data_IF_038469088766
#
_entry.id   IF_038469088766
#
_cell.length_a   1.000
_cell.length_b   1.000
_cell.length_c   1.000
_cell.angle_alpha   90.00
_cell.angle_beta   90.00
_cell.angle_gamma   90.00
#
_symmetry.space_group_name_H-M   'P 1'
#
loop_
_entity.id
_entity.type
_entity.pdbx_description
1 polymer ?
#
# COMPACT_ATOMS: atom_id res chain seq x y z
N UNK A 1 -24.20 17.28 18.13
CA UNK A 1 -23.29 18.20 16.85
C UNK A 1 -22.02 18.78 17.54
N UNK A 2 -20.94 17.96 17.39
CA UNK A 2 -19.86 17.81 17.96
C UNK A 2 -19.02 19.55 18.08
N UNK A 3 -18.95 20.31 18.53
CA UNK A 3 -17.96 21.94 18.61
C UNK A 3 -16.86 21.63 18.18
N UNK A 4 -16.67 21.73 16.82
CA UNK A 4 -15.17 21.85 16.18
C UNK A 4 -14.51 22.63 17.06
N UNK A 5 -13.36 22.76 17.53
CA UNK A 5 -12.73 23.89 18.31
C UNK A 5 -11.73 24.39 16.78
N UNK A 6 -12.31 25.85 16.50
CA UNK A 6 -10.97 25.96 15.61
C UNK A 6 -9.95 26.23 15.90
N UNK A 7 -9.37 26.50 17.24
CA UNK A 7 -8.15 26.42 18.40
C UNK A 7 -7.14 25.16 17.94
N UNK A 8 -7.99 24.13 17.75
CA UNK A 8 -7.21 22.55 18.14
C UNK A 8 -6.23 22.63 16.61
N UNK A 9 -7.76 23.35 15.26
CA UNK A 9 -6.76 22.97 14.10
C UNK A 9 -5.77 24.03 13.92
N UNK A 10 -6.31 25.04 14.09
CA UNK A 10 -4.65 25.90 14.07
C UNK A 10 -3.27 25.18 14.87
N UNK A 11 -3.71 25.15 16.13
CA UNK A 11 -2.47 24.58 16.73
C UNK A 11 -1.89 23.54 16.13
N UNK A 12 -2.56 21.85 15.40
CA UNK A 12 -2.29 20.95 14.71
C UNK A 12 -1.52 21.24 12.99
N UNK A 13 -2.20 22.05 12.78
CA UNK A 13 -1.21 23.20 11.39
C UNK A 13 -0.45 23.54 11.39
N UNK A 14 -0.29 24.42 12.62
CA UNK A 14 0.86 25.14 13.20
C UNK A 14 2.20 24.31 13.54
N UNK A 15 1.77 23.44 13.94
CA UNK A 15 3.01 21.57 14.97
C UNK A 15 3.46 21.47 13.43
N UNK A 16 2.26 20.89 12.36
CA UNK A 16 3.19 20.49 11.11
C UNK A 16 3.80 21.16 10.60
N UNK A 17 3.67 22.31 10.04
CA UNK A 17 4.26 23.44 10.13
C UNK A 17 5.93 23.92 10.03
N UNK A 18 5.95 23.44 11.94
CA UNK A 18 7.33 23.59 12.82
C UNK A 18 7.80 22.64 12.41
N UNK A 19 7.45 21.50 12.59
CA UNK A 19 8.10 20.10 11.88
C UNK A 19 8.61 20.19 10.09
N UNK A 20 8.15 21.13 9.35
CA UNK A 20 8.11 20.79 8.32
C UNK A 20 10.04 21.29 7.80
N UNK A 21 10.54 19.85 8.24
CA UNK A 21 12.38 20.14 8.21
C UNK A 21 12.25 19.90 6.25
N UNK A 22 13.27 20.54 5.84
CA UNK A 22 13.32 20.45 4.26
C UNK A 22 14.32 19.61 4.28
N UNK A 23 14.70 18.13 4.55
CA UNK A 23 15.68 17.55 3.78
C UNK A 23 15.88 17.27 2.80
N UNK A 24 16.56 17.96 2.31
CA UNK A 24 17.27 17.93 0.78
C UNK A 24 17.98 16.46 0.58
N UNK A 25 17.11 15.13 0.11
CA UNK A 25 17.55 14.24 0.13
C UNK A 25 17.79 14.43 -1.68
N UNK A 26 19.18 13.47 -1.85
CA UNK A 26 19.17 13.44 -3.14
C UNK A 26 18.31 11.85 -3.28
N UNK A 27 17.17 12.10 -3.97
CA UNK A 27 16.79 11.33 -4.46
C UNK A 27 16.71 10.93 -6.22
N UNK A 28 16.89 9.81 -6.23
CA UNK A 28 17.32 9.01 -7.83
C UNK A 28 15.52 9.35 -8.39
N UNK A 29 15.83 10.03 -9.66
CA UNK A 29 14.87 10.03 -10.48
C UNK A 29 15.01 9.69 -12.26
N UNK A 30 13.43 8.69 -12.01
CA UNK A 30 13.78 8.78 -13.60
C UNK A 30 12.46 9.37 -14.62
N UNK A 31 12.40 9.33 -15.70
CA UNK A 31 11.41 9.74 -16.89
C UNK A 31 10.90 8.89 -17.47
N UNK A 32 9.45 9.12 -17.68
CA UNK A 32 8.47 8.27 -18.46
C UNK A 32 8.82 8.29 -19.39
N UNK A 33 9.30 7.15 -20.14
CA UNK A 33 9.37 6.82 -21.67
C UNK A 33 7.95 6.47 -22.46
N UNK A 34 7.14 5.95 -21.91
CA UNK A 34 5.43 5.63 -22.37
C UNK A 34 4.50 5.30 -21.53
N UNK A 35 3.50 5.40 -21.71
CA UNK A 35 2.38 4.68 -20.50
C UNK A 35 1.52 3.91 -21.93
N UNK A 36 1.00 2.64 -21.18
CA UNK A 36 0.09 2.11 -22.16
C UNK A 36 -0.53 1.25 -21.34
N UNK A 37 -2.33 1.29 -21.32
CA UNK A 37 -3.21 0.25 -20.51
C UNK A 37 -2.57 0.00 -19.64
N UNK A 38 -2.08 1.11 -18.18
CA UNK A 38 -1.69 0.82 -17.28
C UNK A 38 -0.23 0.27 -16.72
N UNK A 39 0.31 0.38 -17.78
CA UNK A 39 1.76 0.02 -17.78
C UNK A 39 2.82 0.92 -17.77
N UNK A 40 3.69 1.46 -17.22
CA UNK A 40 4.52 2.97 -17.43
C UNK A 40 5.69 2.18 -18.05
N UNK A 41 6.66 2.60 -19.10
CA UNK A 41 8.17 2.43 -19.06
C UNK A 41 8.67 3.62 -18.53
N UNK A 42 9.95 2.95 -18.23
CA UNK A 42 10.58 4.16 -17.17
C UNK A 42 11.96 4.17 -17.41
N UNK A 43 12.96 5.75 -18.33
CA UNK A 43 14.40 5.52 -17.83
C UNK A 43 14.76 6.08 -16.84
N UNK A 44 16.03 5.49 -16.64
CA UNK A 44 16.54 5.60 -15.48
C UNK A 44 16.26 4.83 -13.96
N UNK A 45 16.28 5.41 -12.74
CA UNK A 45 15.96 4.69 -11.51
C UNK A 45 17.36 3.15 -11.84
N UNK A 46 18.58 3.23 -11.73
CA UNK A 46 19.68 2.38 -11.86
C UNK A 46 19.67 1.56 -10.63
N UNK A 47 19.26 2.12 -9.36
CA UNK A 47 19.40 1.02 -8.12
C UNK A 47 17.66 1.29 -7.85
N UNK A 48 16.96 0.26 -8.80
CA UNK A 48 15.27 0.30 -8.48
C UNK A 48 15.57 -1.17 -7.98
N UNK A 49 14.86 -1.43 -6.95
CA UNK A 49 14.76 -3.26 -7.02
C UNK A 49 13.24 -3.64 -7.16
N UNK A 50 13.13 -4.54 -7.55
CA UNK A 50 12.42 -5.69 -7.97
C UNK A 50 10.95 -5.73 -6.85
N UNK A 51 10.09 -5.41 -7.25
CA UNK A 51 8.32 -5.29 -6.22
C UNK A 51 8.69 -4.23 -5.66
N UNK A 52 9.22 -2.47 -5.94
CA UNK A 52 9.50 -1.67 -5.49
C UNK A 52 8.68 -0.58 -5.73
N UNK A 53 7.57 0.21 -4.91
CA UNK A 53 6.81 1.04 -4.65
C UNK A 53 7.68 2.39 -5.73
N UNK A 54 6.85 2.63 -6.71
CA UNK A 54 7.91 4.21 -7.29
C UNK A 54 6.37 4.97 -7.06
N UNK A 55 7.20 6.43 -6.45
CA UNK A 55 6.03 7.51 -6.80
C UNK A 55 6.09 8.28 -7.97
N UNK A 56 5.19 8.32 -8.64
CA UNK A 56 4.50 9.12 -9.74
C UNK A 56 4.02 10.43 -9.35
N UNK A 57 4.08 11.30 -10.43
CA UNK A 57 3.03 12.82 -10.20
C UNK A 57 1.22 12.40 -10.26
N UNK A 58 0.87 12.76 -9.91
CA UNK A 58 -0.78 12.92 -9.32
C UNK A 58 -1.22 11.52 -8.35
N UNK A 59 -0.27 11.78 -7.22
CA UNK A 59 -0.50 10.81 -6.46
C UNK A 59 -1.13 8.89 -7.04
N UNK A 60 -0.32 8.50 -8.10
CA UNK A 60 -0.33 7.58 -8.64
C UNK A 60 0.82 6.78 -8.18
N UNK A 61 0.64 5.46 -7.39
CA UNK A 61 1.84 4.97 -7.11
C UNK A 61 2.16 3.65 -8.54
N UNK A 62 3.74 3.05 -8.25
CA UNK A 62 4.11 2.42 -9.25
C UNK A 62 4.65 1.31 -9.10
N UNK A 63 4.43 0.08 -9.52
CA UNK A 63 4.86 -0.84 -8.95
C UNK A 63 5.88 -1.59 -10.07
N UNK A 64 7.39 -1.58 -9.72
CA UNK A 64 8.35 -1.85 -10.86
C UNK A 64 8.45 -3.78 -10.68
N UNK A 65 7.84 -3.93 -12.15
CA UNK A 65 7.73 -5.23 -11.88
C UNK A 65 9.08 -5.83 -13.07
N UNK A 66 9.41 -5.30 -14.07
CA UNK A 66 10.91 -5.69 -14.82
C UNK A 66 11.83 -4.52 -14.97
N UNK A 67 12.68 -5.06 -14.61
CA UNK A 67 14.10 -4.35 -14.48
C UNK A 67 14.92 -4.77 -15.91
N UNK A 68 14.99 -3.95 -16.65
CA UNK A 68 15.35 -3.81 -18.51
C UNK A 68 17.20 -3.22 -17.74
N UNK A 69 17.87 -3.39 -18.63
CA UNK A 69 19.47 -2.85 -18.86
C UNK A 69 18.85 -1.21 -18.85
N UNK A 70 18.23 -0.47 -19.81
CA UNK A 70 18.07 0.92 -19.84
C UNK A 70 16.53 1.52 -19.22
N UNK A 71 15.67 0.25 -18.95
CA UNK A 71 14.37 0.54 -18.51
C UNK A 71 13.80 -0.08 -17.63
N UNK A 72 12.94 0.20 -16.54
CA UNK A 72 11.89 -0.11 -15.69
C UNK A 72 10.43 0.02 -16.17
N UNK A 73 10.04 -1.12 -16.19
CA UNK A 73 8.88 -1.37 -16.84
C UNK A 73 7.94 -1.19 -14.98
N UNK A 74 7.25 -0.23 -15.05
CA UNK A 74 6.33 -0.36 -13.71
C UNK A 74 4.77 -0.64 -13.79
N UNK A 75 3.61 -1.56 -13.37
CA UNK A 75 2.50 -1.73 -13.47
C UNK A 75 1.99 0.01 -12.57
N UNK A 76 1.24 0.44 -12.94
CA UNK A 76 0.52 1.76 -11.99
C UNK A 76 -0.54 1.39 -11.51
N UNK A 77 -0.77 1.77 -10.04
CA UNK A 77 -1.62 1.63 -9.14
C UNK A 77 -2.44 2.81 -8.88
N UNK A 78 -3.05 3.41 -9.82
CA UNK A 78 -3.81 4.39 -9.72
C UNK A 78 -4.53 4.87 -11.11
N UNK A 79 -4.49 6.04 -11.22
CA UNK A 79 -5.66 6.79 -12.44
C UNK A 79 -4.34 6.55 -13.73
N UNK A 80 -4.08 5.66 -14.75
CA UNK A 80 -3.25 5.43 -15.53
C UNK A 80 -3.42 6.89 -16.89
N UNK A 81 -4.59 7.61 -16.92
CA UNK A 81 -4.77 8.02 -17.94
C UNK A 81 -4.45 9.97 -17.34
N UNK A 82 -3.96 10.29 -16.03
CA UNK A 82 -3.27 11.27 -15.44
C UNK A 82 -1.67 11.19 -15.67
N UNK A 83 -0.99 9.91 -15.66
CA UNK A 83 0.49 9.96 -16.27
C UNK A 83 1.06 10.18 -17.88
N UNK A 84 1.67 11.11 -18.10
CA UNK A 84 2.00 11.25 -19.49
C UNK A 84 3.63 11.16 -19.82
N UNK A 85 4.28 10.79 -20.99
CA UNK A 85 5.65 11.05 -21.48
C UNK A 85 5.75 12.56 -20.64
N UNK A 86 7.58 11.68 -20.08
CA UNK A 86 8.29 12.70 -19.77
C UNK A 86 7.83 13.07 -17.72
N UNK A 87 6.87 12.52 -17.14
CA UNK A 87 6.92 12.79 -16.32
C UNK A 87 7.76 11.86 -15.14
N UNK A 88 7.96 13.13 -14.14
CA UNK A 88 9.34 12.32 -12.97
C UNK A 88 8.95 11.51 -12.19
N UNK A 89 9.72 10.31 -12.15
CA UNK A 89 9.33 9.03 -11.12
C UNK A 89 10.43 9.23 -10.31
N UNK A 90 9.78 8.89 -9.49
CA UNK A 90 10.60 8.65 -7.96
C UNK A 90 10.35 7.54 -6.81
N UNK A 91 11.98 6.63 -6.48
CA UNK A 91 12.22 5.58 -6.33
C UNK A 91 11.61 6.17 -4.42
N UNK A 92 10.95 4.75 -3.90
CA UNK A 92 10.36 5.04 -2.56
C UNK A 92 11.41 4.23 -1.60
N UNK A 93 12.46 4.00 -1.94
CA UNK A 93 13.14 2.81 -1.68
C UNK A 93 12.70 1.74 -0.36
N UNK A 94 11.36 1.40 -0.64
CA UNK A 94 10.66 0.82 -0.21
C UNK A 94 9.76 -0.33 -0.84
N UNK A 95 10.06 -1.75 -0.44
CA UNK A 95 9.53 -2.89 -1.39
C UNK A 95 8.08 -2.92 -1.14
N UNK A 96 7.10 -3.46 -2.12
CA UNK A 96 5.68 -2.77 -2.14
C UNK A 96 5.18 -3.34 -0.67
N UNK A 97 4.81 -2.74 0.15
CA UNK A 97 4.19 -2.89 1.86
C UNK A 97 3.20 -1.92 2.01
N UNK A 98 2.20 -2.50 2.47
CA UNK A 98 0.60 -1.65 3.42
C UNK A 98 1.01 -1.52 4.89
N UNK A 99 0.26 -0.32 5.40
CA UNK A 99 0.42 -0.39 6.71
C UNK A 99 -0.49 -0.82 7.43
N UNK A 100 -0.40 -1.69 8.38
CA UNK A 100 -0.88 -2.65 9.29
C UNK A 100 -1.14 -1.87 11.06
N UNK A 101 -1.98 -2.31 11.69
CA UNK A 101 -2.16 -2.14 12.62
C UNK A 101 -3.75 -2.34 13.09
N UNK A 102 -3.83 -2.29 14.66
CA UNK A 102 -5.44 -1.96 15.20
C UNK A 102 -6.50 -0.53 14.34
N UNK A 103 -5.39 0.50 13.58
CA UNK A 103 -6.45 1.41 13.23
C UNK A 103 -6.63 1.65 12.34
N UNK A 104 -7.31 0.00 11.29
CA UNK A 104 -7.37 -0.41 10.28
C UNK A 104 -8.75 -1.10 10.57
N UNK A 105 -9.22 -1.21 11.87
CA UNK A 105 -10.36 -2.13 11.93
C UNK A 105 -11.48 -0.96 11.75
N UNK A 106 -12.24 -1.61 11.38
CA UNK A 106 -13.77 -1.16 11.07
C UNK A 106 -13.36 0.14 9.90
N UNK A 107 -11.98 0.45 9.04
CA UNK A 107 -12.22 1.60 7.93
C UNK A 107 -12.47 0.84 6.81
N UNK A 108 -12.55 1.79 5.77
CA UNK A 108 -12.38 1.13 4.64
C UNK A 108 -11.06 1.83 3.68
N UNK A 109 -10.90 0.59 3.21
CA UNK A 109 -9.42 0.87 2.65
C UNK A 109 -9.17 0.71 0.98
N UNK A 110 -8.30 1.42 0.75
CA UNK A 110 -7.59 0.46 -1.09
C UNK A 110 -7.13 -0.15 -1.25
N UNK A 111 -6.38 -0.90 -1.77
CA UNK A 111 -5.43 -2.00 -2.19
C UNK A 111 -3.99 -1.40 -2.07
N UNK A 112 -3.37 -0.20 -1.36
CA UNK A 112 -2.68 -0.06 -0.79
C UNK A 112 -2.34 0.82 0.91
N UNK A 113 -3.67 0.38 0.96
CA UNK A 113 -4.42 0.75 2.60
C UNK A 113 -4.23 2.22 2.82
N UNK A 114 -4.54 3.21 1.40
CA UNK A 114 -5.36 4.54 1.83
C UNK A 114 -6.68 4.34 1.88
N UNK A 115 -6.96 5.37 3.14
CA UNK A 115 -8.37 5.78 3.47
C UNK A 115 -9.16 5.78 2.79
N UNK A 116 -10.44 5.16 2.23
CA UNK A 116 -11.73 5.25 1.12
C UNK A 116 -13.18 5.81 2.12
N UNK A 117 -12.83 5.98 3.42
CA UNK A 117 -14.25 6.03 3.85
C UNK A 117 -14.33 7.86 4.66
N UNK A 118 -13.38 8.32 3.71
CA UNK A 118 -13.84 9.72 4.62
C UNK A 118 -14.01 10.05 6.25
N UNK A 119 -13.45 8.81 6.72
CA UNK A 119 -13.29 9.19 8.29
C UNK A 119 -11.66 9.85 8.35
N UNK A 120 -10.92 10.59 7.63
CA UNK A 120 -9.71 10.62 7.83
C UNK A 120 -7.81 9.86 7.68
N UNK A 121 -7.12 10.77 8.14
CA UNK A 121 -6.02 9.70 7.80
C UNK A 121 -5.85 8.21 9.12
N UNK A 122 -5.49 7.16 8.25
CA UNK A 122 -4.92 5.74 9.55
C UNK A 122 -4.09 6.49 9.83
N UNK A 123 -3.51 6.23 11.02
CA UNK A 123 -2.52 7.04 12.16
C UNK A 123 -1.94 5.28 12.39
N UNK A 124 -0.75 5.02 11.12
CA UNK A 124 0.03 3.54 11.71
C UNK A 124 1.69 3.99 11.36
N UNK A 125 2.10 3.68 12.00
CA UNK A 125 3.78 3.28 12.23
C UNK A 125 4.01 2.58 11.48
N UNK A 126 3.36 1.25 11.48
CA UNK A 126 3.99 -0.16 11.41
C UNK A 126 3.30 -0.57 9.41
N UNK A 127 4.14 -0.95 8.75
CA UNK A 127 4.13 -1.86 7.29
C UNK A 127 4.59 -2.89 7.07
N UNK A 128 3.90 -3.86 6.41
CA UNK A 128 4.18 -4.84 5.95
C UNK A 128 4.18 -5.04 4.70
N UNK A 129 5.79 -5.71 3.85
CA UNK A 129 5.87 -6.19 2.80
C UNK A 129 4.87 -7.33 2.37
N UNK A 130 3.91 -6.77 1.34
CA UNK A 130 2.59 -7.93 1.03
C UNK A 130 3.34 -9.32 0.14
N UNK A 131 4.45 -8.94 -0.14
CA UNK A 131 5.38 -10.27 -0.59
C UNK A 131 5.84 -10.72 0.49
N UNK A 132 5.91 -11.80 1.13
CA UNK A 132 6.59 -12.32 2.33
C UNK A 132 6.33 -14.15 2.60
N UNK A 133 7.39 -14.72 2.82
CA UNK A 133 7.09 -15.99 3.38
C UNK A 133 6.21 -16.46 3.72
N UNK A 134 5.45 -17.68 3.16
CA UNK A 134 4.17 -18.26 4.27
C UNK A 134 4.77 -18.76 5.60
N UNK A 135 4.21 -18.84 6.29
CA UNK A 135 4.86 -19.50 7.72
C UNK A 135 4.73 -21.27 7.42
N UNK A 136 5.81 -21.40 7.93
CA UNK A 136 6.71 -23.39 7.43
C UNK A 136 5.79 -24.24 8.05
N UNK A 137 5.94 -25.44 7.87
CA UNK A 137 5.27 -26.62 8.49
C UNK A 137 5.75 -26.83 9.81
N UNK A 138 7.20 -25.78 10.34
CA UNK A 138 7.17 -26.17 11.78
C UNK A 138 6.48 -25.38 12.76
N UNK A 139 6.32 -24.16 12.00
CA UNK A 139 6.10 -22.90 12.54
C UNK A 139 4.18 -22.78 12.65
N UNK A 140 3.70 -23.99 11.95
CA UNK A 140 2.05 -24.54 11.90
C UNK A 140 1.58 -25.10 13.17
N UNK A 141 0.39 -25.04 13.41
CA UNK A 141 -0.41 -26.02 14.34
C UNK A 141 -1.59 -26.82 13.84
N UNK A 142 -1.57 -27.74 14.12
CA UNK A 142 -3.16 -28.52 13.72
C UNK A 142 -4.21 -27.96 13.90
N UNK A 143 -5.32 -27.42 12.95
CA UNK A 143 -6.36 -26.66 13.23
C UNK A 143 -7.48 -27.63 14.37
N UNK A 144 -7.74 -27.07 15.85
CA UNK A 144 -8.60 -27.40 16.55
C UNK A 144 -9.69 -26.85 17.21
N UNK A 145 -9.39 -25.49 17.00
CA UNK A 145 -10.52 -23.99 17.09
C UNK A 145 -11.34 -24.00 16.12
N UNK A 146 -13.06 -24.12 16.06
CA UNK A 146 -13.75 -23.95 15.31
C UNK A 146 -13.79 -22.12 14.99
N UNK A 147 -14.16 -22.09 13.67
CA UNK A 147 -14.68 -20.65 13.89
C UNK A 147 -16.25 -21.12 13.37
N UNK A 148 -17.21 -20.22 14.15
CA UNK A 148 -18.53 -20.43 13.80
C UNK A 148 -18.96 -19.50 12.97
N UNK A 149 -19.83 -20.60 11.77
CA UNK A 149 -20.21 -19.13 10.56
C UNK A 149 -21.54 -18.88 11.04
N UNK A 150 -22.34 -19.73 12.33
CA UNK A 150 -23.67 -19.42 12.59
C UNK A 150 -24.89 -19.67 11.25
N UNK A 151 -24.32 -20.63 10.39
CA UNK A 151 -24.94 -21.24 9.45
C UNK A 151 -25.01 -22.80 9.96
N UNK A 152 -26.01 -23.61 9.88
CA UNK A 152 -26.42 -24.67 10.28
C UNK A 152 -25.90 -25.70 9.69
N UNK A 153 -26.53 -25.45 8.00
CA UNK A 153 -25.60 -26.34 7.18
C UNK A 153 -23.98 -26.37 6.83
N UNK A 154 -23.43 -25.56 7.07
CA UNK A 154 -22.29 -25.11 7.04
C UNK A 154 -21.53 -25.91 8.28
N UNK A 155 -22.13 -25.29 9.48
CA UNK A 155 -21.43 -25.84 11.28
C UNK A 155 -21.48 -27.29 10.73
N UNK A 156 -22.78 -27.95 10.66
CA UNK A 156 -22.59 -29.37 10.90
C UNK A 156 -22.23 -30.18 9.62
N UNK A 157 -22.16 -29.88 8.77
CA UNK A 157 -22.04 -30.61 7.21
C UNK A 157 -20.33 -30.71 7.15
N UNK A 158 -19.80 -29.24 6.97
CA UNK A 158 -18.41 -28.64 6.92
C UNK A 158 -18.26 -28.03 7.81
N UNK A 159 -17.40 -28.27 8.82
CA UNK A 159 -16.77 -27.41 9.73
C UNK A 159 -15.44 -26.88 9.69
N UNK A 160 -16.07 -25.36 9.28
CA UNK A 160 -14.69 -24.35 9.57
C UNK A 160 -14.06 -24.13 10.56
N UNK A 161 -12.77 -24.21 10.55
CA UNK A 161 -11.50 -24.10 11.83
C UNK A 161 -10.75 -23.03 11.65
N UNK A 162 -10.08 -22.60 13.00
CA UNK A 162 -9.50 -21.47 12.71
C UNK A 162 -7.94 -21.54 11.99
N UNK A 163 -8.00 -20.93 10.81
CA UNK A 163 -6.65 -21.30 10.26
C UNK A 163 -6.36 -21.81 9.02
N UNK A 164 -7.85 -22.50 8.70
CA UNK A 164 -8.17 -23.62 7.65
C UNK A 164 -8.57 -22.55 6.41
N UNK A 165 -8.37 -22.72 5.13
CA UNK A 165 -8.77 -22.27 3.79
C UNK A 165 -9.62 -23.14 3.21
N UNK A 166 -10.78 -22.39 3.52
CA UNK A 166 -12.45 -22.70 2.62
C UNK A 166 -12.77 -22.40 1.84
N UNK A 167 -12.98 -22.87 0.28
CA UNK A 167 -12.98 -22.06 -0.50
C UNK A 167 -14.99 -22.25 -0.59
N UNK A 168 -15.71 -20.96 -0.77
CA UNK A 168 -16.63 -20.82 -1.40
C UNK A 168 -17.51 -21.05 -2.87
#
# INVERSE_FOLDING_TARGET
>A
MAQIKADEITRIIREQIEHFDRDVSVTEVGNVISVGDGVARIYGLEKVMAGELLSLPHDVAGLALNLEEDQVSAVLLGDAAKIQEGDLVKRTKRIMSVPVGEALVGRVVDALGRPTDDKGPILTNEFIPIERLAPGVVDRRPVREPLQTGLKSIDAMIPIGRGQRELI
#
